data_IF_135219291852
#
_entry.id   IF_135219291852
#
_cell.length_a   1.000
_cell.length_b   1.000
_cell.length_c   1.000
_cell.angle_alpha   90.00
_cell.angle_beta   90.00
_cell.angle_gamma   90.00
#
_symmetry.space_group_name_H-M   'P 1'
#
loop_
_entity.id
_entity.type
_entity.pdbx_description
1 polymer ?
#
# COMPACT_ATOMS: atom_id res chain seq x y z
N UNK A 1 5.09 -8.40 -10.91
CA UNK A 1 5.53 -7.29 -9.99
C UNK A 1 6.07 -6.07 -10.58
N UNK A 2 5.84 -5.17 -9.50
CA UNK A 2 5.60 -3.64 -10.08
C UNK A 2 6.37 -3.80 -11.26
N UNK A 3 6.73 -2.25 -12.17
CA UNK A 3 7.38 -2.18 -13.26
C UNK A 3 7.45 -0.52 -12.65
N UNK A 4 8.38 0.14 -12.18
CA UNK A 4 8.24 1.89 -12.49
C UNK A 4 8.77 2.45 -13.94
N UNK A 5 7.91 3.08 -14.64
CA UNK A 5 8.77 4.11 -15.69
C UNK A 5 7.96 5.33 -15.41
N UNK A 6 8.27 5.99 -16.21
CA UNK A 6 8.39 7.37 -16.12
C UNK A 6 6.77 7.26 -17.10
N UNK A 7 6.90 6.83 -18.16
CA UNK A 7 5.69 6.88 -19.37
C UNK A 7 4.87 5.63 -19.11
N UNK A 8 3.74 5.97 -17.73
CA UNK A 8 2.65 5.11 -17.84
C UNK A 8 1.18 5.93 -17.07
N UNK A 9 0.53 5.24 -17.77
CA UNK A 9 -1.54 5.83 -17.61
C UNK A 9 -1.61 5.45 -15.91
N UNK A 10 -0.93 4.73 -15.05
CA UNK A 10 -1.48 4.35 -14.28
C UNK A 10 -1.30 5.20 -12.86
N UNK A 11 -1.94 5.30 -11.76
CA UNK A 11 -1.84 5.69 -10.74
C UNK A 11 -0.70 5.08 -10.07
N UNK A 12 0.14 5.67 -9.33
CA UNK A 12 1.24 5.10 -8.10
C UNK A 12 0.28 5.40 -6.87
N UNK A 13 0.58 5.02 -5.68
CA UNK A 13 0.02 4.90 -4.19
C UNK A 13 1.43 4.56 -3.68
N UNK A 14 1.81 5.26 -2.61
CA UNK A 14 2.93 4.87 -1.76
C UNK A 14 2.37 5.47 -0.10
N UNK A 15 2.24 4.62 0.68
CA UNK A 15 1.45 4.22 2.21
C UNK A 15 2.51 4.13 2.25
N UNK A 16 2.95 4.84 3.66
CA UNK A 16 3.92 4.70 4.60
C UNK A 16 3.59 4.51 5.92
N UNK A 17 3.53 3.71 6.66
CA UNK A 17 3.15 3.07 8.01
C UNK A 17 4.20 3.52 9.14
N UNK A 18 3.98 4.04 9.76
CA UNK A 18 4.90 4.39 11.14
C UNK A 18 4.62 3.09 12.47
N UNK A 19 5.37 2.73 12.87
CA UNK A 19 5.20 0.85 13.33
C UNK A 19 6.23 1.24 14.63
N UNK A 20 5.90 0.37 15.72
CA UNK A 20 7.46 -0.20 16.25
C UNK A 20 7.81 -1.64 16.13
N UNK A 21 9.10 -1.65 16.66
CA UNK A 21 9.79 -3.24 16.13
C UNK A 21 9.32 -4.07 16.78
N UNK A 22 8.31 -3.95 18.11
CA UNK A 22 7.59 -4.86 18.67
C UNK A 22 6.19 -5.15 17.57
N UNK A 23 5.33 -4.58 17.05
CA UNK A 23 4.52 -4.57 16.06
C UNK A 23 4.49 -4.09 14.25
N UNK A 24 5.83 -4.77 14.20
CA UNK A 24 5.95 -4.31 12.89
C UNK A 24 5.94 -5.37 11.88
N UNK A 25 5.76 -6.87 12.48
CA UNK A 25 5.90 -8.10 11.88
C UNK A 25 4.32 -8.13 12.16
N UNK A 26 3.60 -8.23 12.27
CA UNK A 26 1.99 -8.12 12.46
C UNK A 26 1.47 -7.38 12.10
N UNK A 27 1.53 -5.96 11.87
CA UNK A 27 1.50 -5.12 10.57
C UNK A 27 1.71 -6.10 9.57
N UNK A 28 2.76 -6.04 9.15
CA UNK A 28 3.57 -6.89 7.79
C UNK A 28 2.51 -8.07 7.54
N UNK A 29 2.25 -8.99 7.83
CA UNK A 29 1.47 -10.09 8.03
C UNK A 29 0.05 -9.73 7.73
N UNK A 30 -0.59 -8.66 8.98
CA UNK A 30 -1.88 -8.23 8.18
C UNK A 30 -1.73 -7.57 7.07
N UNK A 31 -1.07 -6.64 6.51
CA UNK A 31 -0.62 -5.89 4.90
C UNK A 31 -0.31 -7.04 4.16
N UNK A 32 -0.04 -8.17 4.24
CA UNK A 32 0.31 -9.39 3.30
C UNK A 32 -1.19 -9.91 3.16
N UNK A 33 -2.02 -10.46 3.80
CA UNK A 33 -3.00 -11.08 4.49
C UNK A 33 -4.01 -10.36 3.10
N UNK A 34 -3.90 -8.87 3.69
CA UNK A 34 -5.42 -7.94 3.16
C UNK A 34 -4.68 -7.88 1.35
N UNK A 35 -3.72 -8.36 1.22
CA UNK A 35 -3.19 -8.13 -0.71
C UNK A 35 -3.46 -9.29 -0.80
N UNK A 36 -2.98 -10.73 -0.47
CA UNK A 36 -3.81 -11.77 -0.73
C UNK A 36 -4.98 -11.82 -0.96
N UNK A 37 -5.95 -11.22 -0.06
CA UNK A 37 -6.96 -12.00 0.28
C UNK A 37 -8.17 -11.06 -0.60
N UNK A 38 -7.60 -9.47 -0.63
CA UNK A 38 -8.45 -8.23 -1.21
C UNK A 38 -8.06 -7.95 -1.79
N UNK A 39 -7.42 -7.25 -1.36
CA UNK A 39 -6.70 -5.33 -2.57
C UNK A 39 -5.89 -5.86 -3.90
N UNK A 40 -5.44 -6.98 -3.63
CA UNK A 40 -5.21 -7.71 -5.00
C UNK A 40 -6.14 -7.94 -6.28
N UNK A 41 -7.16 -8.06 -5.63
CA UNK A 41 -8.41 -8.42 -6.60
C UNK A 41 -9.28 -7.38 -6.70
N UNK A 42 -9.14 -6.38 -6.48
CA UNK A 42 -9.91 -5.04 -6.70
C UNK A 42 -9.68 -4.47 -7.82
N UNK A 43 -10.81 -4.06 -8.57
CA UNK A 43 -10.88 -3.50 -9.98
C UNK A 43 -9.48 -2.23 -10.07
N UNK A 44 -8.86 -2.54 -10.86
CA UNK A 44 -7.93 -1.67 -11.45
C UNK A 44 -6.10 -1.61 -10.89
N UNK A 45 -6.72 -2.59 -9.94
CA UNK A 45 -5.16 -2.92 -9.30
C UNK A 45 -4.42 -3.70 -9.95
N UNK A 46 -3.17 -2.85 -10.15
CA UNK A 46 -2.13 -3.46 -10.81
C UNK A 46 -0.63 -4.71 -10.36
N UNK A 47 -0.52 -4.37 -9.12
CA UNK A 47 0.78 -4.24 -8.75
C UNK A 47 0.79 -3.68 -7.20
N UNK A 48 2.04 -4.59 -6.45
CA UNK A 48 2.21 -3.86 -4.97
C UNK A 48 3.80 -4.62 -4.91
N UNK A 49 4.32 -3.50 -3.91
CA UNK A 49 5.43 -4.25 -3.07
C UNK A 49 5.53 -3.71 -1.99
N UNK A 50 5.62 -4.25 -0.72
CA UNK A 50 5.60 -4.15 0.59
C UNK A 50 7.39 -3.92 1.01
N UNK A 51 7.72 -3.07 2.06
CA UNK A 51 8.90 -2.80 1.84
C UNK A 51 8.77 -2.72 3.33
N UNK A 52 9.93 -2.86 4.14
CA UNK A 52 10.25 -2.81 5.39
C UNK A 52 11.42 -1.97 5.91
N UNK A 53 11.76 -0.93 6.53
CA UNK A 53 13.10 -0.28 6.93
C UNK A 53 14.09 -1.27 7.95
N UNK A 54 14.80 -1.26 7.74
CA UNK A 54 16.18 -2.18 8.77
C UNK A 54 15.60 -2.10 10.05
N UNK A 55 15.63 -0.45 10.56
CA UNK A 55 15.17 -0.49 11.97
C UNK A 55 13.85 -1.17 12.17
N UNK A 56 12.89 -1.52 11.41
CA UNK A 56 11.85 -2.16 11.78
C UNK A 56 10.39 -0.91 12.32
N UNK A 57 10.80 0.73 12.06
CA UNK A 57 10.07 1.34 12.41
C UNK A 57 8.92 2.17 11.05
N UNK A 58 9.42 1.59 10.24
CA UNK A 58 8.24 1.85 8.72
C UNK A 58 7.92 1.00 7.95
N UNK A 59 7.24 0.63 7.38
CA UNK A 59 6.67 -0.15 6.35
C UNK A 59 6.00 0.99 4.91
N UNK A 60 6.81 0.63 4.17
CA UNK A 60 6.43 1.82 3.04
C UNK A 60 5.91 0.42 1.52
N UNK A 61 3.89 0.44 1.39
CA UNK A 61 3.49 0.19 0.45
C UNK A 61 4.14 0.76 -0.92
N UNK A 62 4.30 -0.16 -1.93
CA UNK A 62 3.97 0.93 -3.55
C UNK A 62 3.20 0.32 -4.01
N UNK A 63 2.13 0.79 -4.75
CA UNK A 63 1.25 0.12 -4.96
C UNK A 63 0.83 0.73 -6.44
N UNK A 64 0.07 0.31 -7.84
CA UNK A 64 0.40 0.55 -8.83
C UNK A 64 -1.37 0.23 -9.39
N UNK A 65 -2.19 1.32 -9.73
CA UNK A 65 -4.02 0.88 -10.09
C UNK A 65 -3.83 2.13 -11.43
N UNK A 66 -5.01 1.35 -12.39
CA UNK A 66 -5.37 1.58 -14.02
C UNK A 66 -5.76 3.48 -13.25
N UNK A 67 -6.21 3.67 -11.95
CA UNK A 67 -6.98 4.98 -12.19
C UNK A 67 -6.71 5.54 -10.36
N UNK A 68 -6.70 6.83 -10.36
CA UNK A 68 -7.01 6.95 -9.02
C UNK A 68 -8.39 6.63 -8.46
N UNK A 69 -9.10 6.41 -9.42
CA UNK A 69 -10.57 6.47 -8.38
C UNK A 69 -10.90 4.71 -7.87
N UNK A 70 -9.90 3.69 -8.92
CA UNK A 70 -10.11 2.32 -8.18
C UNK A 70 -9.42 2.51 -6.92
N UNK A 71 -8.24 3.20 -6.78
CA UNK A 71 -7.71 2.88 -5.43
C UNK A 71 -8.94 3.72 -3.95
N UNK A 72 -9.30 5.05 -4.90
CA UNK A 72 -10.24 5.49 -3.65
C UNK A 72 -11.87 4.83 -3.38
N UNK A 73 -12.19 3.88 -4.38
CA UNK A 73 -13.35 2.60 -4.29
C UNK A 73 -13.13 2.15 -3.53
N UNK A 74 -11.40 1.13 -3.28
CA UNK A 74 -11.12 0.43 -2.72
C UNK A 74 -11.13 0.62 -1.22
N UNK A 75 -10.56 1.70 -1.04
CA UNK A 75 -10.87 2.78 0.37
C UNK A 75 -11.89 2.42 0.92
N UNK A 76 -13.12 3.11 0.50
CA UNK A 76 -14.49 3.19 0.87
C UNK A 76 -15.17 1.90 1.13
N UNK A 77 -14.08 0.49 0.65
CA UNK A 77 -14.88 -0.83 0.74
C UNK A 77 -15.79 -1.27 2.23
N UNK A 78 -16.31 -1.69 2.83
CA UNK A 78 -16.71 -2.34 4.12
C UNK A 78 -15.39 -3.16 4.42
N UNK A 79 -14.76 -4.42 3.55
CA UNK A 79 -13.52 -5.21 4.04
C UNK A 79 -12.74 -4.13 4.30
N UNK A 80 -12.39 -2.98 3.51
CA UNK A 80 -11.08 -1.89 3.85
C UNK A 80 -11.24 -1.06 5.16
N UNK A 81 -12.58 -0.69 5.17
CA UNK A 81 -12.58 -0.13 6.66
C UNK A 81 -12.58 -0.88 7.37
N UNK A 82 -13.27 -2.47 7.42
CA UNK A 82 -12.94 -3.33 8.58
C UNK A 82 -11.15 -2.85 9.02
N UNK A 83 -10.80 -3.51 7.97
CA UNK A 83 -9.29 -3.70 7.81
C UNK A 83 -8.21 -2.53 8.20
N UNK A 84 -8.61 -1.42 7.79
CA UNK A 84 -8.04 -0.16 8.35
C UNK A 84 -8.52 -0.09 9.65
N UNK A 85 -9.66 -0.49 10.32
CA UNK A 85 -9.40 -0.50 12.32
C UNK A 85 -8.41 -1.60 12.55
N UNK A 86 -8.35 -2.39 12.46
CA UNK A 86 -6.87 -3.48 12.95
C UNK A 86 -5.60 -2.62 12.33
N UNK A 87 -5.38 -2.31 11.13
CA UNK A 87 -4.39 -1.50 10.54
C UNK A 87 -3.64 -0.31 11.65
N UNK A 88 -5.20 0.29 12.14
CA UNK A 88 -4.85 1.40 12.87
C UNK A 88 -4.56 1.19 14.55
N UNK A 89 -4.43 -0.03 14.89
CA UNK A 89 -4.13 -0.83 16.55
C UNK A 89 -2.46 -0.90 15.89
N UNK A 90 -2.00 -1.34 15.24
CA UNK A 90 -0.61 -2.03 15.01
C UNK A 90 0.39 -0.67 14.41
N UNK A 91 -0.62 0.51 14.76
CA UNK A 91 0.50 1.57 13.44
C UNK A 91 0.32 3.37 14.31
N UNK A 92 1.30 3.69 14.50
CA UNK A 92 0.83 4.87 15.00
C UNK A 92 0.41 5.99 13.94
N UNK A 93 0.47 5.72 12.47
CA UNK A 93 -0.21 6.50 11.57
C UNK A 93 -0.02 5.89 10.39
N UNK A 94 -0.46 6.02 9.53
CA UNK A 94 -0.31 5.80 8.56
C UNK A 94 -1.04 6.59 7.31
N UNK A 95 -0.13 7.18 5.54
CA UNK A 95 -0.53 8.01 5.20
C UNK A 95 -0.49 7.46 3.82
N UNK A 96 -1.55 7.25 2.99
CA UNK A 96 -1.72 6.82 1.48
C UNK A 96 -1.62 8.19 0.51
N UNK A 97 -0.57 8.37 0.28
CA UNK A 97 -0.07 9.17 -0.84
C UNK A 97 -0.10 9.02 -2.19
N UNK A 98 -0.78 9.55 -3.11
CA UNK A 98 -0.87 9.26 -4.47
C UNK A 98 0.91 10.44 -5.02
N UNK A 99 1.28 9.52 -6.24
CA UNK A 99 2.91 9.99 -6.78
C UNK A 99 2.47 10.14 -8.57
N UNK A 100 2.97 11.27 -9.13
CA UNK A 100 3.40 10.29 -10.72
C UNK A 100 5.11 9.78 -10.47
N UNK A 101 5.09 9.52 -11.49
CA UNK A 101 7.14 8.80 -11.56
C UNK A 101 7.01 10.09 -12.40
N UNK A 102 8.48 10.81 -11.85
CA UNK A 102 8.63 12.17 -12.61
C UNK A 102 10.20 11.72 -13.27
N UNK A 103 10.72 10.55 -12.85
CA UNK A 103 12.11 9.93 -13.48
C UNK A 103 12.26 9.00 -12.81
N UNK A 104 13.26 8.03 -13.99
CA UNK A 104 13.48 6.90 -13.79
C UNK A 104 15.15 6.87 -14.52
N UNK A 105 15.72 5.62 -13.51
CA UNK A 105 17.38 5.68 -13.94
C UNK A 105 17.29 4.15 -13.82
N UNK A 106 18.37 3.87 -15.19
CA UNK A 106 18.57 2.46 -15.41
C UNK A 106 19.12 2.22 -16.34
#
# INVERSE_FOLDING_TARGET
MPHITTDTSHQTVITTFEVTPGTCQDLLDLLTEAYEAFISRQPGFIAAGLHVNDAQTRIANYSQWRAREDFQAMLRSDEMRARNREINELCKSFEPVMYDVAATFG
#
